data_IF_186855548653
#
_entry.id   IF_186855548653
#
_cell.length_a   1.000
_cell.length_b   1.000
_cell.length_c   1.000
_cell.angle_alpha   90.00
_cell.angle_beta   90.00
_cell.angle_gamma   90.00
#
_symmetry.space_group_name_H-M   'P 1'
#
loop_
_entity.id
_entity.type
_entity.pdbx_description
1 polymer ?
#
# COMPACT_ATOMS: atom_id res chain seq x y z
N UNK A 1 -31.48 -5.81 13.00
CA UNK A 1 -31.05 -4.90 11.90
C UNK A 1 -30.82 -5.23 10.64
N UNK A 2 -31.14 -4.35 9.36
CA UNK A 2 -31.28 -4.99 7.96
C UNK A 2 -29.89 -4.89 7.68
N UNK A 3 -29.42 -5.73 6.97
CA UNK A 3 -28.71 -6.10 5.97
C UNK A 3 -28.16 -5.10 5.04
N UNK A 4 -27.08 -4.67 4.71
CA UNK A 4 -26.31 -4.34 3.44
C UNK A 4 -27.54 -4.19 2.57
N UNK A 5 -27.81 -5.74 2.12
CA UNK A 5 -28.61 -5.94 0.71
C UNK A 5 -30.15 -5.73 1.13
N UNK A 6 -30.11 -5.83 2.00
CA UNK A 6 -31.53 -6.03 2.68
C UNK A 6 -32.16 -3.97 2.61
N UNK A 7 -31.30 -3.17 2.85
CA UNK A 7 -31.26 -1.06 2.61
C UNK A 7 -31.38 -1.40 1.23
N UNK A 8 -30.30 -1.93 0.60
CA UNK A 8 -30.38 -1.36 -0.87
C UNK A 8 -31.67 -1.85 -1.36
N UNK A 9 -32.16 -3.10 -1.34
CA UNK A 9 -33.31 -3.70 -2.29
C UNK A 9 -34.59 -2.79 -1.70
N UNK A 10 -34.77 -2.31 -0.36
CA UNK A 10 -36.08 -1.54 -0.04
C UNK A 10 -35.96 -0.30 -0.54
N UNK A 11 -34.93 0.41 -0.60
CA UNK A 11 -34.85 1.39 -1.37
C UNK A 11 -35.35 1.59 -2.84
N UNK A 12 -34.30 0.39 -3.46
CA UNK A 12 -34.46 0.23 -4.99
C UNK A 12 -36.19 -0.02 -5.37
N UNK A 13 -37.04 -0.89 -4.12
CA UNK A 13 -38.37 -0.98 -4.30
C UNK A 13 -39.07 0.28 -3.90
N UNK A 14 -38.74 1.22 -3.42
CA UNK A 14 -39.55 2.29 -2.85
C UNK A 14 -39.25 3.64 -4.54
N UNK A 15 -38.15 3.33 -5.00
CA UNK A 15 -37.91 4.55 -5.89
C UNK A 15 -38.45 3.82 -7.14
N UNK A 16 -39.54 2.39 -7.25
CA UNK A 16 -40.09 1.75 -8.25
C UNK A 16 -38.83 1.28 -9.33
N UNK A 17 -37.18 0.77 -9.41
CA UNK A 17 -36.26 0.72 -9.45
C UNK A 17 -36.55 -1.37 -9.98
N UNK A 18 -36.20 -1.75 -10.86
CA UNK A 18 -35.87 -2.62 -11.32
C UNK A 18 -34.23 -2.93 -11.33
N UNK A 19 -33.91 -4.49 -10.80
CA UNK A 19 -32.90 -4.65 -10.50
C UNK A 19 -31.58 -4.42 -12.01
N UNK A 20 -32.57 -4.27 -13.09
CA UNK A 20 -31.70 -3.66 -14.25
C UNK A 20 -31.36 -2.46 -14.39
N UNK A 21 -32.54 -1.94 -13.58
CA UNK A 21 -32.17 -0.60 -13.78
C UNK A 21 -31.36 0.15 -12.89
N UNK A 22 -31.32 0.15 -11.50
CA UNK A 22 -30.21 -0.16 -10.76
C UNK A 22 -28.59 -0.77 -11.24
N UNK A 23 -28.54 -1.26 -11.98
CA UNK A 23 -27.63 -2.00 -12.59
C UNK A 23 -26.81 -1.42 -14.04
N UNK A 24 -27.89 -0.41 -14.66
CA UNK A 24 -27.44 -0.07 -15.72
C UNK A 24 -26.25 1.02 -15.90
N UNK A 25 -25.15 0.74 -16.39
CA UNK A 25 -24.00 1.37 -16.43
C UNK A 25 -23.13 0.97 -15.35
N UNK A 26 -23.62 0.21 -14.34
CA UNK A 26 -22.07 0.51 -13.31
C UNK A 26 -21.60 -1.47 -12.97
N UNK A 27 -22.62 -2.26 -12.99
CA UNK A 27 -22.47 -3.69 -12.67
C UNK A 27 -23.35 -4.54 -13.68
N UNK A 28 -23.83 -6.11 -13.81
CA UNK A 28 -24.42 -7.04 -13.99
C UNK A 28 -25.73 -6.90 -13.34
N UNK A 29 -27.04 -7.20 -13.56
CA UNK A 29 -28.56 -7.20 -12.73
C UNK A 29 -27.71 -8.60 -11.93
N UNK A 30 -26.93 -9.51 -12.33
CA UNK A 30 -26.75 -10.79 -11.58
C UNK A 30 -26.20 -10.48 -10.10
N UNK A 31 -24.93 -9.29 -10.87
CA UNK A 31 -24.52 -8.94 -9.29
C UNK A 31 -25.12 -7.63 -8.37
N UNK A 32 -25.83 -6.66 -8.73
CA UNK A 32 -27.24 -6.20 -7.94
C UNK A 32 -27.61 -7.60 -7.42
N UNK A 33 -28.32 -8.67 -8.03
CA UNK A 33 -28.80 -9.43 -6.88
C UNK A 33 -28.34 -10.33 -6.26
N UNK A 34 -26.78 -10.42 -6.29
CA UNK A 34 -26.54 -10.83 -5.44
C UNK A 34 -25.84 -9.85 -4.37
N UNK A 35 -25.70 -9.17 -4.44
CA UNK A 35 -25.53 -7.96 -3.21
C UNK A 35 -26.60 -7.90 -2.50
N UNK A 36 -28.19 -7.96 -3.20
CA UNK A 36 -29.29 -7.82 -2.40
C UNK A 36 -29.57 -8.93 -1.32
N UNK A 37 -29.08 -10.25 -1.83
CA UNK A 37 -28.89 -11.08 -1.34
C UNK A 37 -28.07 -11.68 -0.03
N UNK A 38 -26.95 -10.75 0.06
CA UNK A 38 -25.88 -10.52 0.91
C UNK A 38 -25.01 -11.55 0.34
N UNK A 39 -24.90 -12.19 -0.77
CA UNK A 39 -23.52 -13.41 -1.27
C UNK A 39 -22.56 -12.64 -2.05
N UNK A 40 -22.39 -11.40 -2.46
CA UNK A 40 -21.64 -10.51 -2.83
C UNK A 40 -21.05 -9.77 -1.90
N UNK A 41 -19.33 -9.64 -1.55
CA UNK A 41 -19.69 -7.67 -0.94
C UNK A 41 -19.30 -7.20 -2.53
N UNK A 42 -19.74 -5.66 -2.57
CA UNK A 42 -19.30 -4.82 -3.42
C UNK A 42 -17.77 -4.22 -2.85
N UNK A 43 -17.48 -3.29 -4.30
CA UNK A 43 -16.38 -2.12 -3.93
C UNK A 43 -16.91 -1.16 -3.33
N UNK A 44 -16.29 -0.20 -2.69
CA UNK A 44 -16.32 1.01 -2.54
C UNK A 44 -17.27 1.68 -3.20
N UNK A 45 -16.44 1.28 -4.51
CA UNK A 45 -16.92 2.87 -5.94
C UNK A 45 -17.97 2.32 -6.63
N UNK A 46 -18.69 0.88 -6.54
CA UNK A 46 -19.77 0.24 -6.99
C UNK A 46 -21.30 0.91 -5.82
N UNK A 47 -20.56 0.66 -4.55
CA UNK A 47 -21.70 1.18 -3.47
C UNK A 47 -21.93 2.65 -3.43
N UNK A 48 -20.57 3.05 -3.79
CA UNK A 48 -21.01 4.62 -3.93
C UNK A 48 -22.04 4.60 -5.17
N UNK A 49 -21.74 4.39 -6.28
CA UNK A 49 -22.50 4.40 -7.18
C UNK A 49 -24.06 3.97 -7.69
N UNK A 50 -24.08 2.89 -6.74
CA UNK A 50 -25.51 2.39 -5.79
C UNK A 50 -26.12 3.70 -5.04
N UNK A 51 -25.78 4.29 -4.28
CA UNK A 51 -25.94 5.01 -3.24
C UNK A 51 -25.89 6.29 -3.79
N UNK A 52 -25.91 6.87 -4.87
CA UNK A 52 -25.85 8.06 -5.97
C UNK A 52 -27.23 7.72 -6.70
N UNK A 53 -27.23 6.85 -7.05
CA UNK A 53 -28.60 6.35 -8.01
C UNK A 53 -29.61 6.08 -6.90
N UNK A 54 -29.88 5.87 -5.80
CA UNK A 54 -30.81 5.43 -4.83
C UNK A 54 -31.24 6.56 -4.06
N UNK A 55 -30.40 7.98 -4.70
CA UNK A 55 -30.18 9.20 -4.10
C UNK A 55 -30.49 9.33 -2.33
N UNK A 56 -29.27 8.44 -1.78
CA UNK A 56 -28.58 8.50 -0.78
C UNK A 56 -27.40 8.46 -0.85
N UNK A 57 -27.02 9.29 0.57
CA UNK A 57 -25.62 9.12 0.63
C UNK A 57 -25.22 7.94 1.63
N UNK A 58 -23.55 7.69 0.65
CA UNK A 58 -23.29 6.04 1.43
C UNK A 58 -22.75 5.72 2.84
N UNK A 59 -22.83 6.61 3.56
CA UNK A 59 -22.68 6.98 5.02
C UNK A 59 -24.36 6.01 5.56
N UNK A 60 -24.79 6.22 4.50
CA UNK A 60 -26.50 5.37 5.14
C UNK A 60 -26.25 3.73 5.30
N UNK A 61 -25.63 3.77 4.19
CA UNK A 61 -24.82 1.91 3.88
C UNK A 61 -23.95 1.39 5.18
N UNK A 62 -23.32 2.46 5.23
CA UNK A 62 -22.07 2.07 5.70
C UNK A 62 -22.51 2.22 7.56
N UNK A 63 -23.79 2.48 7.97
CA UNK A 63 -24.14 3.03 9.05
C UNK A 63 -24.29 1.87 9.84
N UNK A 64 -24.43 0.70 8.98
CA UNK A 64 -24.78 -1.24 9.60
C UNK A 64 -23.83 -1.52 9.62
N UNK A 65 -23.15 -1.25 11.28
CA UNK A 65 -22.38 -0.91 12.03
C UNK A 65 -22.14 -2.57 12.87
N UNK A 66 -21.58 -3.78 12.05
CA UNK A 66 -21.22 -4.94 12.82
C UNK A 66 -20.57 -5.22 13.93
N UNK A 67 -20.49 -5.52 15.64
CA UNK A 67 -20.30 -4.43 16.04
C UNK A 67 -18.89 -5.80 16.54
N UNK A 68 -19.13 -7.28 15.54
CA UNK A 68 -18.07 -8.07 15.41
C UNK A 68 -16.93 -7.62 14.28
N UNK A 69 -17.22 -6.62 13.73
CA UNK A 69 -16.09 -6.40 12.59
C UNK A 69 -15.08 -5.05 13.39
N UNK A 70 -15.37 -4.18 14.15
CA UNK A 70 -14.63 -3.45 15.14
C UNK A 70 -14.00 -4.03 16.11
N UNK A 71 -14.67 -4.81 16.74
CA UNK A 71 -13.31 -6.10 17.22
C UNK A 71 -12.35 -6.90 16.97
N UNK A 72 -12.78 -7.42 15.76
CA UNK A 72 -11.71 -7.72 14.76
C UNK A 72 -11.00 -7.03 13.59
N UNK A 73 -11.24 -5.99 13.49
CA UNK A 73 -10.33 -5.24 12.81
C UNK A 73 -9.69 -4.13 14.21
N UNK A 74 -9.96 -3.59 15.41
CA UNK A 74 -9.12 -3.11 16.48
C UNK A 74 -8.24 -4.00 17.02
N UNK A 75 -8.45 -5.59 16.90
CA UNK A 75 -7.64 -6.48 17.40
C UNK A 75 -6.85 -6.92 16.65
N UNK A 76 -6.87 -6.61 15.06
CA UNK A 76 -6.10 -7.19 13.69
C UNK A 76 -5.55 -5.55 13.82
N UNK A 77 -5.49 -4.61 14.31
CA UNK A 77 -4.80 -3.23 14.05
C UNK A 77 -4.24 -2.89 15.89
N UNK A 78 -4.68 -3.31 16.63
CA UNK A 78 -3.90 -3.78 18.03
C UNK A 78 -2.80 -4.84 18.13
N UNK A 79 -3.20 -5.71 17.19
CA UNK A 79 -1.59 -7.08 16.94
C UNK A 79 -0.79 -6.56 15.99
N UNK A 80 -0.90 -5.39 14.75
CA UNK A 80 -0.07 -4.99 13.86
C UNK A 80 0.33 -3.98 14.64
N UNK A 81 -0.26 -3.00 15.58
CA UNK A 81 0.20 -2.27 16.54
C UNK A 81 1.48 -2.39 17.41
N UNK A 82 0.77 -4.06 18.19
CA UNK A 82 1.50 -4.28 18.90
C UNK A 82 3.15 -5.19 18.34
N UNK A 83 2.97 -5.56 17.02
CA UNK A 83 4.28 -5.35 16.44
C UNK A 83 4.80 -4.68 16.26
N UNK A 84 5.06 -3.54 16.52
CA UNK A 84 5.94 -2.59 16.53
C UNK A 84 6.61 -1.44 17.64
N UNK A 85 6.64 -3.11 18.40
CA UNK A 85 7.10 -2.50 19.92
C UNK A 85 8.05 -2.06 19.86
N UNK A 86 8.99 -1.81 19.16
CA UNK A 86 10.16 -1.30 18.94
C UNK A 86 10.83 0.52 18.48
N UNK A 87 9.29 1.04 18.47
CA UNK A 87 9.35 2.40 18.31
C UNK A 87 8.22 3.39 18.37
N UNK A 88 7.76 2.53 19.53
CA UNK A 88 6.69 3.97 20.35
C UNK A 88 7.02 4.05 21.48
N UNK A 89 7.77 5.57 22.11
CA UNK A 89 8.07 5.38 22.92
C UNK A 89 6.67 5.07 24.03
N UNK A 90 6.91 4.67 25.22
CA UNK A 90 5.93 3.97 26.42
C UNK A 90 4.99 5.01 27.15
N UNK A 91 5.80 6.61 26.74
CA UNK A 91 4.62 8.16 27.51
C UNK A 91 3.77 8.18 26.71
N UNK A 92 3.93 7.56 25.33
CA UNK A 92 2.84 8.43 24.20
C UNK A 92 1.35 7.28 24.27
N UNK A 93 1.56 5.94 25.08
CA UNK A 93 0.37 5.36 25.12
C UNK A 93 -0.02 5.50 26.30
N UNK A 94 0.35 6.11 27.59
CA UNK A 94 -0.39 6.50 29.08
C UNK A 94 -1.30 7.85 28.40
N UNK A 95 -0.71 8.53 27.63
CA UNK A 95 -1.58 9.95 27.60
C UNK A 95 -3.16 9.79 26.36
N UNK A 96 -4.21 9.53 26.97
CA UNK A 96 -5.31 9.73 26.72
C UNK A 96 -5.79 10.89 25.65
N UNK A 97 -5.21 11.84 25.91
CA UNK A 97 -5.44 12.62 24.66
C UNK A 97 -4.85 12.28 23.57
N UNK A 98 -3.76 11.75 23.46
CA UNK A 98 -3.13 11.65 22.02
C UNK A 98 -4.41 10.11 21.28
N UNK A 99 -4.74 9.04 22.01
CA UNK A 99 -5.92 8.43 21.27
C UNK A 99 -7.08 9.79 20.60
N UNK A 100 -7.59 9.96 21.85
CA UNK A 100 -8.40 11.29 21.36
C UNK A 100 -8.20 11.92 20.13
N UNK A 101 -6.92 12.40 20.16
CA UNK A 101 -6.96 13.27 18.72
C UNK A 101 -6.85 12.48 17.71
N UNK A 102 -6.35 11.47 17.84
CA UNK A 102 -6.24 10.57 15.91
C UNK A 102 -7.80 9.97 16.10
N UNK A 103 -8.26 9.83 17.19
CA UNK A 103 -10.34 9.82 17.11
C UNK A 103 -10.95 11.18 17.01
N UNK A 104 -9.98 12.41 17.51
CA UNK A 104 -10.89 13.53 17.17
C UNK A 104 -10.74 13.74 15.66
N UNK A 105 -9.41 13.54 14.93
CA UNK A 105 -9.41 13.64 13.80
C UNK A 105 -10.00 13.14 12.42
N UNK A 106 -10.24 11.76 13.24
CA UNK A 106 -11.61 11.31 12.12
C UNK A 106 -12.78 11.48 12.10
N UNK A 107 -13.38 12.09 13.24
CA UNK A 107 -14.16 12.87 13.32
C UNK A 107 -14.98 13.91 12.66
N UNK A 108 -13.96 14.88 12.47
CA UNK A 108 -14.41 16.25 11.82
C UNK A 108 -13.90 16.75 10.84
N UNK A 109 -14.95 16.46 9.38
CA UNK A 109 -15.29 17.80 8.91
C UNK A 109 -16.19 17.26 8.83
N UNK A 110 -16.97 18.61 8.83
CA UNK A 110 -16.96 20.23 9.05
C UNK A 110 -17.15 21.16 10.27
N UNK A 111 -16.83 22.46 10.40
CA UNK A 111 -17.33 23.19 11.42
C UNK A 111 -17.22 23.32 12.76
N UNK A 112 -16.07 24.57 13.17
CA UNK A 112 -15.79 25.00 14.60
C UNK A 112 -16.95 25.95 15.10
N UNK A 113 -16.95 26.04 16.37
CA UNK A 113 -17.36 26.79 17.28
C UNK A 113 -16.45 27.07 17.91
N UNK A 114 -15.39 27.85 18.06
CA UNK A 114 -14.61 28.00 19.49
C UNK A 114 -15.13 29.44 19.41
N UNK A 115 -15.67 29.54 20.23
CA UNK A 115 -16.57 31.13 20.70
C UNK A 115 -14.80 32.05 21.32
N UNK A 116 -14.43 33.13 20.30
CA UNK A 116 -13.32 33.80 20.37
C UNK A 116 -14.04 34.82 20.48
N UNK A 117 -14.53 35.65 21.73
CA UNK A 117 -15.06 37.19 21.79
C UNK A 117 -13.39 37.99 20.87
N UNK A 118 -13.59 38.26 19.87
CA UNK A 118 -13.16 39.42 18.57
C UNK A 118 -14.14 40.89 18.43
N UNK A 119 -13.77 41.71 18.61
CA UNK A 119 -14.89 42.86 18.51
C UNK A 119 -14.59 43.08 16.87
N UNK A 120 -15.50 43.73 16.56
CA UNK A 120 -16.28 43.91 14.99
C UNK A 120 -15.00 44.31 13.93
N UNK A 121 -15.71 44.18 12.85
CA UNK A 121 -15.43 44.83 11.46
C UNK A 121 -13.97 43.80 11.01
N UNK A 122 -14.44 43.38 10.16
CA UNK A 122 -14.57 43.97 8.32
C UNK A 122 -15.11 42.64 7.53
N UNK A 123 -16.25 43.09 6.92
CA UNK A 123 -16.57 42.34 5.58
C UNK A 123 -16.25 42.51 4.15
N UNK A 124 -15.53 41.04 3.72
CA UNK A 124 -14.77 41.47 2.13
C UNK A 124 -15.36 39.74 1.90
N UNK A 125 -16.48 39.99 0.80
CA UNK A 125 -16.73 38.58 0.21
C UNK A 125 -15.78 37.84 -1.18
N UNK A 126 -15.39 36.86 -0.14
CA UNK A 126 -14.69 35.87 -1.09
C UNK A 126 -14.98 35.06 -1.83
N UNK A 127 -15.23 35.37 -3.71
CA UNK A 127 -15.61 35.06 -4.92
C UNK A 127 -15.47 33.77 -4.84
N UNK A 128 -16.00 32.55 -5.39
CA UNK A 128 -15.41 30.98 -5.36
C UNK A 128 -14.62 31.22 -6.30
N UNK A 129 -13.42 30.73 -5.83
CA UNK A 129 -12.13 30.08 -6.79
C UNK A 129 -12.43 28.91 -7.69
N UNK A 130 -12.36 28.58 -9.01
CA UNK A 130 -12.61 28.56 -10.16
C UNK A 130 -11.78 26.63 -9.47
N UNK A 131 -12.74 25.65 -9.70
CA UNK A 131 -12.23 24.20 -9.97
C UNK A 131 -10.98 24.00 -10.91
N UNK A 132 -9.58 23.31 -10.14
CA UNK A 132 -8.31 23.61 -10.85
C UNK A 132 -8.44 22.13 -11.60
N UNK A 133 -8.15 22.53 -12.92
CA UNK A 133 -8.26 21.58 -13.92
C UNK A 133 -7.20 20.13 -12.91
N UNK A 134 -7.57 19.03 -13.52
CA UNK A 134 -6.72 18.00 -12.65
C UNK A 134 -5.12 17.42 -13.48
N UNK A 135 -4.51 17.70 -12.33
CA UNK A 135 -3.01 17.69 -13.04
C UNK A 135 -2.66 16.42 -13.78
N UNK A 136 -2.22 16.32 -14.95
CA UNK A 136 -1.79 15.89 -15.79
C UNK A 136 -0.83 14.73 -15.36
N UNK A 137 -1.40 13.30 -14.44
CA UNK A 137 -0.26 12.54 -13.57
C UNK A 137 0.47 11.91 -14.83
N UNK A 138 2.05 11.94 -14.82
CA UNK A 138 2.86 11.44 -15.14
C UNK A 138 2.29 9.82 -15.37
N UNK A 139 2.59 8.75 -16.88
CA UNK A 139 2.70 7.55 -16.37
C UNK A 139 3.09 6.86 -15.54
N UNK A 140 3.89 6.98 -14.65
CA UNK A 140 4.41 6.68 -13.77
C UNK A 140 3.82 6.70 -12.68
N UNK A 141 2.92 7.92 -12.24
CA UNK A 141 2.11 8.08 -11.10
C UNK A 141 0.62 7.47 -11.15
N UNK A 142 0.20 7.63 -12.29
CA UNK A 142 -1.01 6.40 -13.15
C UNK A 142 -0.64 5.12 -12.82
N UNK A 143 0.78 4.53 -12.66
CA UNK A 143 1.61 2.99 -13.02
C UNK A 143 1.64 2.81 -10.98
N UNK A 144 1.87 4.02 -10.55
CA UNK A 144 1.77 3.42 -9.04
C UNK A 144 0.55 3.36 -8.36
N UNK A 145 -0.59 4.47 -8.71
CA UNK A 145 -1.89 4.50 -8.20
C UNK A 145 -2.59 3.08 -8.71
N UNK A 146 -2.62 2.75 -9.96
CA UNK A 146 -2.97 1.07 -10.36
C UNK A 146 -2.27 -0.14 -9.57
N UNK A 147 -0.52 0.09 -8.98
CA UNK A 147 -0.60 -0.85 -8.15
C UNK A 147 -0.66 -0.91 -6.81
N UNK A 148 -1.00 0.04 -6.18
CA UNK A 148 -1.48 0.65 -5.23
C UNK A 148 -2.90 -0.15 -5.03
N UNK A 149 -3.98 -0.08 -5.60
CA UNK A 149 -4.96 -0.60 -5.88
C UNK A 149 -5.12 -2.08 -6.07
N UNK A 150 -4.13 -2.69 -6.87
CA UNK A 150 -3.68 -4.00 -6.79
C UNK A 150 -3.49 -4.60 -5.78
N UNK A 151 -2.61 -3.95 -4.95
CA UNK A 151 -1.91 -4.31 -4.11
C UNK A 151 -2.93 -4.44 -2.20
N UNK A 152 -4.01 -3.55 -2.63
CA UNK A 152 -4.94 -3.14 -1.59
C UNK A 152 -5.67 -4.32 -1.81
N UNK A 153 -6.21 -4.61 -3.31
CA UNK A 153 -7.66 -5.87 -3.43
C UNK A 153 -6.49 -7.37 -2.99
N UNK A 154 -5.15 -7.23 -2.97
CA UNK A 154 -4.79 -8.59 -3.11
C UNK A 154 -3.30 -8.39 -2.20
N UNK A 155 -3.81 -8.20 -0.86
CA UNK A 155 -2.69 -7.94 0.67
C UNK A 155 -1.47 -8.72 0.83
N UNK A 156 -1.97 -10.11 0.98
CA UNK A 156 -1.34 -10.81 1.20
C UNK A 156 -0.35 -11.60 -0.51
N UNK A 157 1.29 -11.40 -0.31
CA UNK A 157 2.22 -11.60 -1.29
C UNK A 157 1.79 -13.24 -0.85
N UNK A 158 1.91 -13.54 -2.80
CA UNK A 158 2.41 -15.13 -2.84
C UNK A 158 4.00 -15.34 -3.17
N UNK A 159 4.40 -15.96 -3.01
CA UNK A 159 6.38 -16.14 -3.07
C UNK A 159 6.44 -16.55 -4.80
N UNK A 160 5.19 -17.10 -5.40
CA UNK A 160 5.51 -17.98 -6.37
C UNK A 160 4.04 -17.56 -7.09
N UNK A 161 4.34 -17.36 -8.18
CA UNK A 161 3.05 -16.93 -9.18
C UNK A 161 3.35 -17.98 -10.25
N UNK A 162 2.64 -18.85 -10.63
CA UNK A 162 2.80 -20.29 -11.33
C UNK A 162 2.12 -19.18 -12.98
N UNK A 163 1.37 -17.95 -13.10
CA UNK A 163 1.04 -18.28 -14.19
C UNK A 163 1.98 -17.52 -15.25
N UNK A 164 2.77 -16.47 -14.37
CA UNK A 164 3.99 -15.81 -14.59
C UNK A 164 5.17 -17.25 -14.90
N UNK A 165 4.83 -17.50 -16.66
CA UNK A 165 6.16 -18.16 -17.32
C UNK A 165 7.45 -17.30 -17.33
N UNK A 166 8.63 -17.55 -17.54
CA UNK A 166 9.63 -17.20 -17.71
C UNK A 166 10.05 -15.94 -18.44
N UNK A 167 9.14 -15.22 -18.81
CA UNK A 167 8.90 -13.71 -19.62
C UNK A 167 9.54 -12.96 -17.74
N UNK A 168 10.29 -12.15 -18.72
CA UNK A 168 10.47 -10.88 -17.49
C UNK A 168 9.94 -10.03 -17.87
N UNK A 169 8.87 -9.46 -16.91
CA UNK A 169 8.12 -8.47 -17.26
C UNK A 169 8.86 -6.85 -17.00
N UNK A 170 9.21 -6.21 -18.12
CA UNK A 170 9.59 -5.31 -18.37
C UNK A 170 9.19 -4.02 -17.27
N UNK A 171 7.82 -4.19 -16.97
CA UNK A 171 7.04 -3.40 -16.30
C UNK A 171 7.53 -3.45 -14.64
N UNK A 172 7.41 -5.06 -14.01
CA UNK A 172 7.94 -4.85 -12.57
C UNK A 172 9.12 -4.13 -12.48
N UNK A 173 10.44 -4.24 -13.25
CA UNK A 173 11.69 -3.98 -13.39
C UNK A 173 11.86 -2.35 -13.26
N UNK A 174 10.98 -1.87 -14.53
CA UNK A 174 10.56 -0.28 -14.67
C UNK A 174 9.87 0.45 -12.73
N UNK A 175 9.23 -0.14 -12.61
CA UNK A 175 8.32 0.18 -11.49
C UNK A 175 8.99 0.04 -10.33
N UNK A 176 10.01 -1.03 -10.25
CA UNK A 176 10.76 -1.09 -9.04
C UNK A 176 11.93 -0.12 -8.61
N UNK A 177 12.60 0.09 -9.84
CA UNK A 177 13.76 1.15 -10.22
C UNK A 177 13.03 2.51 -10.31
N UNK A 178 11.68 3.04 -10.16
CA UNK A 178 11.26 4.17 -10.01
C UNK A 178 10.42 4.28 -8.64
N UNK A 179 10.17 3.19 -7.86
CA UNK A 179 9.89 3.45 -6.37
C UNK A 179 11.18 3.94 -5.51
N UNK A 180 12.08 3.40 -6.16
CA UNK A 180 12.99 3.40 -5.06
C UNK A 180 14.10 4.91 -5.61
N UNK A 181 13.44 5.53 -6.70
CA UNK A 181 13.58 7.16 -7.35
C UNK A 181 14.97 6.82 -8.32
N UNK A 182 14.84 5.29 -8.82
CA UNK A 182 16.19 5.64 -9.74
C UNK A 182 17.81 5.46 -9.04
N UNK A 183 17.54 5.15 -7.93
CA UNK A 183 18.67 4.99 -6.88
C UNK A 183 18.95 3.36 -5.89
N UNK A 184 19.98 3.21 -6.15
CA UNK A 184 20.92 1.60 -5.31
C UNK A 184 20.09 1.94 -3.89
N UNK A 185 19.10 1.17 -3.15
CA UNK A 185 18.87 0.52 -1.98
C UNK A 185 20.32 0.73 -1.00
N UNK A 186 21.24 -0.20 -1.18
CA UNK A 186 22.47 -0.38 -0.33
C UNK A 186 23.46 1.10 -0.69
N UNK A 187 23.93 1.61 -1.52
CA UNK A 187 24.50 2.67 -1.29
C UNK A 187 24.09 4.11 -1.82
N UNK A 188 23.22 4.19 -2.45
CA UNK A 188 22.27 5.27 -2.53
C UNK A 188 22.69 5.86 -4.13
N UNK A 189 23.71 5.64 -4.39
CA UNK A 189 24.27 5.74 -6.05
C UNK A 189 23.02 5.83 -7.31
N UNK A 190 22.88 6.99 -7.84
CA UNK A 190 21.93 7.27 -8.80
C UNK A 190 22.68 7.37 -10.15
N UNK A 191 23.76 6.48 -10.48
CA UNK A 191 24.39 7.12 -11.52
C UNK A 191 23.17 7.34 -12.25
N UNK A 192 23.89 7.75 -13.85
CA UNK A 192 23.28 7.63 -15.12
C UNK A 192 24.20 7.52 -16.64
N UNK A 193 23.72 7.01 -17.29
CA UNK A 193 24.92 7.30 -18.88
C UNK A 193 24.08 8.90 -19.36
N UNK A 194 25.27 9.07 -20.14
CA UNK A 194 24.65 9.97 -21.39
C UNK A 194 23.63 10.44 -21.67
N UNK A 195 22.71 9.34 -21.79
CA UNK A 195 21.21 9.15 -22.52
C UNK A 195 20.42 9.23 -20.95
N UNK A 196 20.65 9.43 -20.18
CA UNK A 196 19.59 9.20 -18.76
C UNK A 196 19.34 8.32 -18.53
N UNK A 197 20.05 7.00 -18.96
CA UNK A 197 19.59 5.73 -18.49
C UNK A 197 20.30 5.07 -17.46
N UNK A 198 19.48 5.12 -15.88
CA UNK A 198 19.96 4.86 -14.97
C UNK A 198 21.04 3.56 -14.60
N UNK A 199 22.10 3.31 -14.06
CA UNK A 199 22.81 2.51 -13.88
C UNK A 199 22.53 1.03 -12.91
N UNK A 200 21.50 1.52 -12.28
CA UNK A 200 20.57 0.32 -11.82
C UNK A 200 19.45 -0.60 -12.02
N UNK A 201 19.41 -1.67 -11.48
CA UNK A 201 18.61 -2.74 -11.79
C UNK A 201 17.95 -3.14 -10.57
N UNK A 202 16.60 -4.19 -11.03
CA UNK A 202 15.94 -4.53 -9.91
C UNK A 202 16.42 -5.74 -9.89
N UNK A 203 16.32 -6.41 -8.65
CA UNK A 203 16.78 -7.49 -8.35
C UNK A 203 15.37 -8.29 -7.42
N UNK A 204 15.02 -9.27 -7.41
CA UNK A 204 14.20 -10.14 -7.04
C UNK A 204 14.88 -11.03 -5.69
N UNK A 205 14.19 -10.69 -4.70
CA UNK A 205 14.26 -11.57 -3.10
C UNK A 205 14.16 -12.80 -3.50
N UNK A 206 13.24 -13.13 -3.74
CA UNK A 206 12.94 -14.69 -4.20
C UNK A 206 12.71 -14.58 -5.82
N UNK A 207 14.11 -15.58 -6.93
CA UNK A 207 14.72 -15.16 -7.63
C UNK A 207 13.50 -16.08 -8.61
N UNK A 208 13.37 -15.48 -10.35
CA UNK A 208 12.35 -15.97 -11.50
C UNK A 208 12.85 -17.10 -11.56
N UNK A 209 13.57 -17.67 -11.36
CA UNK A 209 13.95 -19.41 -11.53
C UNK A 209 13.62 -19.86 -10.99
N UNK A 210 13.07 -19.77 -9.91
CA UNK A 210 11.84 -20.46 -9.00
C UNK A 210 10.79 -20.13 -8.76
N UNK A 211 10.14 -19.60 -9.82
CA UNK A 211 8.87 -18.96 -10.19
C UNK A 211 8.50 -17.97 -9.38
N UNK A 212 9.48 -17.16 -8.91
CA UNK A 212 9.01 -15.66 -7.58
C UNK A 212 8.27 -15.06 -8.61
N UNK A 213 6.88 -14.44 -7.66
CA UNK A 213 6.26 -13.40 -8.10
C UNK A 213 6.83 -12.22 -8.65
N UNK A 214 6.05 -11.78 -9.56
CA UNK A 214 6.22 -9.86 -9.75
C UNK A 214 5.62 -9.17 -9.09
N UNK A 215 5.12 -9.52 -7.43
CA UNK A 215 4.72 -8.41 -6.74
C UNK A 215 6.14 -7.80 -6.36
N UNK A 216 5.73 -6.37 -6.33
CA UNK A 216 6.74 -5.22 -6.02
C UNK A 216 7.35 -5.41 -4.86
N UNK A 217 6.92 -5.63 -4.01
CA UNK A 217 7.26 -6.58 -2.98
C UNK A 217 8.81 -7.40 -2.58
N UNK A 218 8.30 -7.94 -3.62
CA UNK A 218 9.42 -9.08 -4.05
C UNK A 218 10.91 -8.25 -5.01
N UNK A 219 10.82 -6.95 -4.92
CA UNK A 219 11.65 -5.99 -5.74
C UNK A 219 12.80 -5.01 -5.20
N UNK A 220 14.31 -5.42 -4.99
CA UNK A 220 14.74 -4.45 -4.25
C UNK A 220 15.81 -3.36 -5.79
N UNK A 221 16.11 -2.55 -5.07
CA UNK A 221 16.88 -1.61 -6.70
C UNK A 221 18.31 -1.64 -6.21
N UNK A 222 19.08 -1.88 -6.76
CA UNK A 222 20.63 -2.16 -6.58
C UNK A 222 21.39 -1.55 -7.96
N UNK A 223 22.32 -1.32 -7.60
CA UNK A 223 24.01 -0.87 -8.67
C UNK A 223 24.15 -2.08 -9.20
N UNK A 224 24.90 -2.00 -9.92
CA UNK A 224 25.46 -3.64 -10.80
C UNK A 224 26.27 -4.14 -9.73
N UNK A 225 27.18 -3.25 -8.68
CA UNK A 225 27.87 -4.09 -7.86
C UNK A 225 26.97 -4.55 -6.82
N UNK A 226 25.75 -4.16 -6.56
CA UNK A 226 25.70 -5.02 -4.95
C UNK A 226 24.56 -5.74 -5.70
N UNK A 227 23.91 -5.31 -6.78
CA UNK A 227 23.15 -6.47 -7.66
C UNK A 227 23.55 -7.96 -7.58
N UNK A 228 24.99 -8.05 -8.55
CA UNK A 228 25.86 -9.36 -8.40
C UNK A 228 25.90 -9.55 -7.13
N UNK A 229 26.41 -9.39 -5.99
CA UNK A 229 26.84 -9.41 -4.92
C UNK A 229 25.22 -10.27 -3.98
N UNK A 230 24.42 -9.07 -3.96
CA UNK A 230 23.22 -9.97 -3.54
C UNK A 230 22.83 -11.78 -4.30
N UNK A 231 22.71 -11.49 -5.41
CA UNK A 231 22.15 -12.49 -6.41
C UNK A 231 23.53 -13.70 -6.09
N UNK A 232 25.04 -13.60 -5.67
CA UNK A 232 26.13 -14.30 -5.23
C UNK A 232 25.91 -15.03 -3.97
N UNK A 233 24.28 -14.22 -3.11
CA UNK A 233 24.66 -14.31 -1.87
C UNK A 233 25.80 -13.61 -0.81
N UNK A 234 26.59 -12.80 -1.25
CA UNK A 234 27.39 -12.24 0.06
C UNK A 234 26.93 -11.59 0.92
N UNK A 235 25.56 -11.04 0.61
CA UNK A 235 24.74 -10.67 1.51
C UNK A 235 23.38 -10.55 1.82
N UNK A 236 22.34 -10.33 2.18
CA UNK A 236 21.08 -10.42 2.41
C UNK A 236 20.36 -9.66 3.08
N UNK A 237 19.01 -8.98 3.55
CA UNK A 237 18.76 -8.28 4.29
C UNK A 237 17.37 -9.04 5.17
N UNK A 238 17.73 -8.14 6.65
CA UNK A 238 17.25 -8.58 7.50
C UNK A 238 15.45 -8.06 7.60
N UNK A 239 14.81 -8.71 8.53
CA UNK A 239 13.22 -8.12 8.77
C UNK A 239 13.17 -6.79 9.42
N UNK A 240 14.31 -5.98 9.90
CA UNK A 240 14.32 -5.04 10.32
C UNK A 240 15.06 -3.93 9.01
N UNK A 241 15.24 -4.01 7.88
CA UNK A 241 15.64 -3.91 6.56
C UNK A 241 17.47 -3.35 6.93
N UNK A 242 18.29 -3.91 7.94
CA UNK A 242 19.37 -4.08 7.77
C UNK A 242 20.23 -5.45 6.90
N UNK A 243 21.23 -4.66 6.75
CA UNK A 243 21.91 -6.01 5.41
C UNK A 243 22.66 -6.85 6.41
N UNK A 244 22.53 -7.88 6.36
CA UNK A 244 23.40 -9.01 6.65
C UNK A 244 23.81 -9.28 5.75
N UNK A 245 25.62 -10.01 6.35
CA UNK A 245 26.30 -10.47 5.49
C UNK A 245 26.48 -12.17 5.75
N UNK A 246 27.21 -12.50 4.60
CA UNK A 246 26.96 -13.95 4.17
C UNK A 246 28.23 -14.29 5.71
N UNK A 247 28.17 -15.49 6.44
CA UNK A 247 28.84 -16.21 7.33
C UNK A 247 30.25 -16.56 6.81
N UNK A 248 29.88 -16.82 5.60
CA UNK A 248 31.65 -17.64 4.88
C UNK A 248 32.15 -16.13 4.16
N UNK A 249 31.99 -14.82 4.17
CA UNK A 249 32.56 -14.04 3.47
C UNK A 249 34.01 -13.84 3.35
N UNK A 250 34.67 -14.05 2.31
CA UNK A 250 36.16 -13.88 2.62
C UNK A 250 37.16 -13.11 2.99
N UNK A 251 37.87 -13.47 4.22
CA UNK A 251 38.72 -12.11 4.73
C UNK A 251 39.30 -11.22 3.90
N UNK A 252 39.50 -11.32 1.99
CA UNK A 252 40.08 -10.53 1.48
C UNK A 252 39.79 -9.35 1.78
N UNK A 253 40.70 -7.94 1.28
CA UNK A 253 40.30 -6.74 1.26
C UNK A 253 39.53 -6.59 0.35
N UNK A 254 39.57 -7.28 -0.67
CA UNK A 254 38.57 -6.97 -1.97
C UNK A 254 37.03 -6.76 -1.53
N UNK A 255 36.48 -7.54 -0.69
CA UNK A 255 35.43 -7.58 -0.25
C UNK A 255 34.85 -7.12 1.22
N UNK A 256 35.69 -5.94 1.46
CA UNK A 256 35.59 -5.27 2.39
C UNK A 256 34.35 -3.72 1.72
N UNK A 257 34.45 -3.62 0.22
CA UNK A 257 33.00 -3.29 -0.51
C UNK A 257 31.24 -3.53 0.14
N UNK A 258 31.31 -5.13 0.42
CA UNK A 258 30.47 -5.50 0.79
C UNK A 258 30.24 -5.57 2.44
N UNK A 259 31.83 -5.34 3.07
CA UNK A 259 31.57 -5.97 4.98
C UNK A 259 31.40 -4.50 5.03
N UNK A 260 32.00 -2.80 4.74
CA UNK A 260 31.43 -1.86 5.05
C UNK A 260 29.68 -1.52 5.59
N UNK A 261 28.96 -2.15 4.51
CA UNK A 261 27.48 -2.10 4.86
C UNK A 261 26.89 -3.01 5.75
N UNK A 262 27.74 -4.12 6.28
CA UNK A 262 27.51 -4.96 7.29
C UNK A 262 26.23 -3.68 8.31
N UNK A 263 25.31 -4.59 8.99
CA UNK A 263 24.14 -4.00 10.18
C UNK A 263 23.77 -2.26 10.00
N UNK A 264 24.32 -1.73 8.37
CA UNK A 264 23.56 -0.62 7.81
C UNK A 264 22.08 -0.67 7.42
N UNK A 265 21.18 0.22 7.58
CA UNK A 265 19.86 0.10 6.50
C UNK A 265 19.72 0.50 5.29
N UNK A 266 18.96 -0.21 4.73
CA UNK A 266 18.97 -0.06 3.17
C UNK A 266 17.96 1.35 3.20
N UNK A 267 18.18 1.87 2.09
CA UNK A 267 17.25 2.76 1.88
C UNK A 267 15.48 1.86 1.01
N UNK A 268 14.43 2.51 1.58
CA UNK A 268 13.44 1.83 1.54
C UNK A 268 12.36 3.02 0.34
N UNK A 269 11.38 2.34 -0.66
CA UNK A 269 10.67 3.28 -0.57
C UNK A 269 10.10 4.11 0.03
N UNK A 270 9.20 5.39 -0.66
CA UNK A 270 8.87 6.28 -0.30
C UNK A 270 7.30 6.00 0.63
N UNK A 271 6.88 5.27 0.07
CA UNK A 271 5.04 4.36 0.47
C UNK A 271 5.54 2.81 0.87
N UNK A 272 5.20 2.66 1.89
CA UNK A 272 4.82 1.58 2.50
C UNK A 272 4.52 0.83 2.46
N UNK A 273 3.59 0.73 1.50
CA UNK A 273 2.68 -0.61 0.72
C UNK A 273 3.77 -1.23 -0.65
N UNK A 274 4.99 -0.87 -0.31
CA UNK A 274 5.74 -0.94 -1.62
C UNK A 274 7.20 -1.29 -0.99
N UNK A 275 7.49 -1.56 0.13
CA UNK A 275 8.38 -1.67 0.77
C UNK A 275 8.35 -3.22 1.31
N UNK A 276 10.07 -4.33 0.74
CA UNK A 276 10.39 -5.71 0.56
C UNK A 276 9.18 -5.76 2.20
N UNK A 277 8.67 -7.39 1.30
CA UNK A 277 7.82 -7.89 2.76
C UNK A 277 8.74 -8.87 2.87
N UNK A 278 8.75 -9.30 4.29
CA UNK A 278 9.49 -10.60 4.96
C UNK A 278 9.28 -11.88 4.08
N UNK A 279 7.93 -12.46 3.78
CA UNK A 279 8.07 -13.26 2.78
C UNK A 279 9.68 -13.11 1.95
N UNK A 280 9.66 -12.59 1.05
CA UNK A 280 10.40 -12.63 -0.43
C UNK A 280 12.50 -12.50 0.97
N UNK A 281 12.19 -11.58 1.84
CA UNK A 281 13.49 -11.17 2.65
C UNK A 281 13.94 -12.33 3.49
N UNK A 282 12.70 -13.00 4.02
CA UNK A 282 13.38 -14.95 4.47
C UNK A 282 13.30 -15.72 3.57
N UNK A 283 13.01 -15.60 3.08
CA UNK A 283 12.88 -17.01 1.38
C UNK A 283 14.42 -16.40 0.66
N UNK A 284 14.87 -15.04 0.54
CA UNK A 284 15.96 -15.12 -0.31
C UNK A 284 17.34 -15.49 1.59
N UNK A 285 17.04 -15.17 2.20
CA UNK A 285 17.95 -15.35 3.47
C UNK A 285 17.84 -16.73 3.47
N UNK A 286 17.25 -17.22 3.75
CA UNK A 286 16.41 -19.01 3.80
C UNK A 286 17.59 -19.75 2.37
N UNK A 287 17.70 -19.42 1.12
CA UNK A 287 18.08 -19.67 0.13
C UNK A 287 19.85 -19.34 -0.02
N UNK A 288 19.96 -18.72 0.65
CA UNK A 288 21.43 -18.21 0.81
C UNK A 288 22.12 -18.64 2.07
N UNK A 289 21.12 -19.42 2.57
CA UNK A 289 21.97 -19.88 3.94
C UNK A 289 22.13 -18.77 5.42
N UNK A 290 21.57 -17.70 5.33
CA UNK A 290 21.70 -16.97 6.55
C UNK A 290 20.41 -17.06 7.68
N UNK A 291 19.73 -18.14 8.14
CA UNK A 291 18.88 -18.54 9.24
C UNK A 291 19.43 -17.17 10.41
N UNK A 292 18.10 -16.55 10.91
CA UNK A 292 18.13 -15.55 12.01
C UNK A 292 19.63 -15.36 12.76
#
# INVERSE_FOLDING_TARGET
MSTLGQKIRELRMRLGLTQSDLAAGLITPSMVSQIEHDKANSSYKVLEAIATKLEVSIEYFLSVHQPKEEETILSKLLRLYASFETCLPRHLLQDKSFLLSVFMWRQKKEVATCKVSVSEEVSREVKPRARRKPVVRNRMDLMVEKEKERLFVNPEPQLTDPKLGRRRSNKFREFVKYIYGFACAVCGSALRDHSGNPEVESAHFYPKSMHGSDDVRNGICLCRNHHWAFDAGLFSISNNYEIMIGKDLPPEPAYDVIRKWAGKRIRLPKELIFRPHRLFMEAHRTWIGLQP
#
